data_IF_924153863303
#
_entry.id   IF_924153863303
#
_cell.length_a   1.000
_cell.length_b   1.000
_cell.length_c   1.000
_cell.angle_alpha   90.00
_cell.angle_beta   90.00
_cell.angle_gamma   90.00
#
_symmetry.space_group_name_H-M   'P 1'
#
loop_
_entity.id
_entity.type
_entity.pdbx_description
1 polymer ?
#
# COMPACT_ATOMS: atom_id res chain seq x y z
N UNK A 1 30.78 20.09 -31.84
CA UNK A 1 30.59 18.70 -32.66
C UNK A 1 30.77 17.82 -32.21
N UNK A 2 29.81 16.19 -32.84
CA UNK A 2 30.57 15.17 -32.25
C UNK A 2 31.27 14.51 -34.28
N UNK A 3 32.65 14.51 -33.95
CA UNK A 3 33.21 13.92 -34.91
C UNK A 3 33.24 12.39 -34.92
N UNK A 4 32.69 11.38 -35.97
CA UNK A 4 32.57 10.44 -35.99
C UNK A 4 33.80 9.74 -36.54
N UNK A 5 34.80 9.51 -35.54
CA UNK A 5 36.21 8.75 -35.41
C UNK A 5 36.14 7.45 -35.85
N UNK A 6 36.75 6.83 -37.24
CA UNK A 6 36.59 5.15 -37.54
C UNK A 6 38.16 4.61 -36.73
N UNK A 7 37.95 3.42 -36.76
CA UNK A 7 39.18 2.84 -36.07
C UNK A 7 39.93 2.10 -37.07
N UNK A 8 41.26 2.09 -37.17
CA UNK A 8 42.24 2.01 -38.35
C UNK A 8 42.38 0.56 -38.62
N UNK A 9 41.95 -0.45 -37.19
CA UNK A 9 41.93 -1.51 -37.39
C UNK A 9 40.65 -2.30 -36.76
N UNK A 10 40.31 -3.68 -36.88
CA UNK A 10 39.72 -4.32 -36.14
C UNK A 10 39.22 -4.85 -34.79
N UNK A 11 38.39 -5.29 -34.08
CA UNK A 11 38.05 -5.09 -33.14
C UNK A 11 38.37 -6.28 -32.69
N UNK A 12 39.22 -7.58 -32.29
CA UNK A 12 39.43 -8.06 -31.67
C UNK A 12 39.58 -8.61 -30.10
N UNK A 13 39.11 -9.45 -29.34
CA UNK A 13 38.69 -10.27 -28.25
C UNK A 13 39.74 -11.10 -28.04
N UNK A 14 40.41 -10.85 -26.96
CA UNK A 14 41.73 -12.22 -26.77
C UNK A 14 40.99 -12.96 -25.75
N UNK A 15 41.69 -14.31 -26.70
CA UNK A 15 40.71 -15.49 -25.84
C UNK A 15 40.71 -16.12 -24.45
N UNK A 16 41.70 -15.20 -24.20
CA UNK A 16 41.99 -15.07 -22.49
C UNK A 16 40.49 -14.54 -21.82
N UNK A 17 40.00 -14.28 -23.03
CA UNK A 17 38.44 -13.52 -21.92
C UNK A 17 37.12 -14.82 -22.41
N UNK A 18 37.65 -15.96 -23.14
CA UNK A 18 37.04 -17.06 -22.72
C UNK A 18 37.81 -18.80 -21.69
N UNK A 19 38.85 -17.89 -21.52
CA UNK A 19 39.67 -18.67 -20.69
C UNK A 19 39.44 -18.56 -19.03
N UNK A 20 39.01 -19.15 -18.04
CA UNK A 20 39.10 -18.89 -17.02
C UNK A 20 37.50 -18.32 -16.12
N UNK A 21 37.14 -18.89 -15.30
CA UNK A 21 35.68 -18.34 -14.52
C UNK A 21 36.07 -17.10 -14.06
N UNK A 22 35.66 -16.10 -15.60
CA UNK A 22 35.35 -14.55 -15.15
C UNK A 22 33.99 -14.65 -13.84
N UNK A 23 34.67 -14.74 -12.44
CA UNK A 23 33.53 -14.18 -11.52
C UNK A 23 33.16 -12.65 -11.70
N UNK A 24 31.84 -12.38 -11.76
CA UNK A 24 31.03 -11.26 -12.03
C UNK A 24 31.29 -10.21 -10.53
N UNK A 25 32.81 -9.83 -9.97
CA UNK A 25 32.64 -9.09 -9.27
C UNK A 25 31.86 -8.25 -8.56
N UNK A 26 31.31 -7.80 -9.67
CA UNK A 26 30.52 -6.29 -9.58
C UNK A 26 28.92 -6.86 -9.61
N UNK A 27 28.59 -8.31 -9.59
CA UNK A 27 26.62 -8.31 -9.37
C UNK A 27 26.48 -8.55 -7.48
N UNK A 28 26.46 -7.67 -6.84
CA UNK A 28 26.02 -7.83 -5.84
C UNK A 28 24.57 -8.87 -5.94
N UNK A 29 24.90 -10.06 -5.40
CA UNK A 29 23.62 -11.15 -4.95
C UNK A 29 22.80 -9.65 -4.71
N UNK A 30 21.47 -9.20 -5.39
CA UNK A 30 20.23 -8.70 -4.93
C UNK A 30 19.48 -9.60 -3.90
N UNK A 31 20.11 -9.08 -2.62
CA UNK A 31 18.76 -9.23 -2.08
C UNK A 31 17.49 -9.29 -2.34
N UNK A 32 17.05 -10.19 -2.49
CA UNK A 32 15.37 -10.04 -2.40
C UNK A 32 15.37 -10.57 -0.77
N UNK A 33 14.95 -9.58 -0.16
CA UNK A 33 14.30 -9.42 1.00
C UNK A 33 12.75 -10.51 0.64
N UNK A 34 13.55 -11.83 1.83
CA UNK A 34 11.89 -12.59 1.25
C UNK A 34 11.22 -11.59 2.28
N UNK A 35 10.37 -10.92 1.56
CA UNK A 35 8.79 -10.64 2.16
C UNK A 35 8.60 -11.65 1.66
N UNK A 36 8.78 -12.56 3.05
CA UNK A 36 7.96 -14.12 2.87
C UNK A 36 6.94 -14.30 2.30
N UNK A 37 6.12 -14.29 1.52
CA UNK A 37 5.00 -14.46 0.74
C UNK A 37 4.01 -14.82 1.73
N UNK A 38 3.33 -14.23 2.03
CA UNK A 38 2.20 -14.38 3.49
C UNK A 38 1.57 -15.78 2.72
N UNK A 39 2.25 -17.00 3.35
CA UNK A 39 0.99 -18.33 3.35
C UNK A 39 -0.71 -17.42 3.47
N UNK A 40 -1.20 -18.15 1.82
CA UNK A 40 -2.95 -18.10 1.97
C UNK A 40 -3.58 -18.29 3.52
N UNK A 41 -3.30 -19.20 4.13
CA UNK A 41 -3.82 -19.42 5.57
C UNK A 41 -3.62 -17.97 6.46
N UNK A 42 -2.48 -17.11 6.29
CA UNK A 42 -2.03 -15.92 7.07
C UNK A 42 -2.88 -14.93 6.59
N UNK A 43 -2.91 -14.70 4.97
CA UNK A 43 -3.73 -14.28 4.25
C UNK A 43 -5.07 -14.12 5.20
N UNK A 44 -5.80 -15.17 4.79
CA UNK A 44 -7.16 -15.42 5.04
C UNK A 44 -7.55 -14.84 6.55
N UNK A 45 -6.71 -15.25 7.27
CA UNK A 45 -6.88 -15.06 9.01
C UNK A 45 -6.87 -13.11 9.29
N UNK A 46 -5.66 -12.82 8.33
CA UNK A 46 -5.49 -11.19 8.91
C UNK A 46 -7.15 -10.68 8.35
N UNK A 47 -7.37 -11.22 7.21
CA UNK A 47 -8.56 -10.62 6.70
C UNK A 47 -9.72 -10.65 7.51
N UNK A 48 -10.03 -11.78 7.90
CA UNK A 48 -11.05 -12.11 9.27
C UNK A 48 -11.32 -11.12 10.06
N UNK A 49 -10.15 -11.20 10.78
CA UNK A 49 -9.54 -10.06 11.62
C UNK A 49 -9.99 -8.31 11.37
N UNK A 50 -9.65 -8.38 10.43
CA UNK A 50 -9.92 -7.06 9.72
C UNK A 50 -11.08 -6.85 9.86
N UNK A 51 -11.99 -7.89 9.30
CA UNK A 51 -13.35 -7.74 8.60
C UNK A 51 -14.23 -7.64 10.15
N UNK A 52 -13.90 -8.40 10.75
CA UNK A 52 -14.50 -8.02 12.51
C UNK A 52 -14.36 -6.72 12.95
N UNK A 53 -13.07 -6.51 13.49
CA UNK A 53 -13.18 -5.06 14.01
C UNK A 53 -14.15 -3.86 13.07
N UNK A 54 -13.65 -4.39 11.71
CA UNK A 54 -14.21 -3.21 11.19
C UNK A 54 -15.89 -2.90 11.54
N UNK A 55 -16.53 -4.41 11.43
CA UNK A 55 -17.84 -4.46 11.92
C UNK A 55 -17.99 -3.90 13.12
N UNK A 56 -17.19 -4.10 13.89
CA UNK A 56 -17.40 -3.30 15.50
C UNK A 56 -17.72 -2.27 15.45
N UNK A 57 -16.24 -1.00 14.77
CA UNK A 57 -16.36 -0.03 14.52
C UNK A 57 -17.38 0.59 14.24
N UNK A 58 -17.82 0.05 12.78
CA UNK A 58 -19.14 0.69 12.03
C UNK A 58 -20.51 0.37 13.11
N UNK A 59 -20.64 -0.54 14.10
CA UNK A 59 -21.62 -0.64 14.93
C UNK A 59 -21.52 0.50 16.04
N UNK A 60 -20.19 1.16 16.43
CA UNK A 60 -20.04 2.42 17.08
C UNK A 60 -20.51 3.61 16.78
N UNK A 61 -20.11 3.77 15.13
CA UNK A 61 -20.58 4.65 14.33
C UNK A 61 -22.03 5.35 14.11
N UNK A 62 -22.86 3.89 13.52
CA UNK A 62 -24.52 3.52 13.40
C UNK A 62 -24.72 4.19 14.71
N UNK A 63 -24.52 3.69 15.80
CA UNK A 63 -25.35 3.98 17.06
C UNK A 63 -25.01 5.69 17.74
N UNK A 64 -23.60 6.25 17.01
CA UNK A 64 -23.67 7.49 17.55
C UNK A 64 -24.38 8.12 16.24
N UNK A 65 -24.74 7.61 14.86
CA UNK A 65 -25.68 8.70 14.17
C UNK A 65 -26.84 8.56 14.82
N UNK A 66 -27.10 7.29 14.99
CA UNK A 66 -29.01 7.11 16.04
C UNK A 66 -29.18 8.14 17.08
N UNK A 67 -28.03 8.34 17.92
CA UNK A 67 -27.92 8.89 19.19
C UNK A 67 -28.40 11.11 18.94
N UNK A 68 -27.34 11.22 17.27
CA UNK A 68 -27.27 12.51 16.96
C UNK A 68 -28.73 12.81 16.33
N UNK A 69 -28.94 12.51 15.47
CA UNK A 69 -30.54 12.19 14.96
C UNK A 69 -31.60 12.29 16.16
N UNK A 70 -31.26 11.69 16.55
CA UNK A 70 -32.50 12.01 17.82
C UNK A 70 -32.48 13.11 19.01
N UNK A 71 -31.02 14.05 19.35
CA UNK A 71 -31.17 14.61 19.66
C UNK A 71 -31.32 15.71 18.79
N UNK A 72 -30.61 15.59 17.34
CA UNK A 72 -31.14 16.65 16.39
C UNK A 72 -33.40 17.46 15.99
N UNK A 73 -33.93 16.07 16.18
CA UNK A 73 -35.19 15.81 15.91
C UNK A 73 -35.57 16.09 17.57
N UNK A 74 -34.87 16.09 18.58
CA UNK A 74 -35.87 16.61 19.79
C UNK A 74 -35.54 18.14 19.82
N UNK A 75 -34.38 18.59 19.34
CA UNK A 75 -34.13 20.18 19.18
C UNK A 75 -34.94 20.69 18.75
N UNK A 76 -35.65 19.90 17.27
CA UNK A 76 -36.39 20.91 16.24
C UNK A 76 -38.03 21.22 16.77
N UNK A 77 -38.24 20.06 18.30
CA UNK A 77 -39.89 19.90 18.95
C UNK A 77 -39.86 21.00 20.06
N UNK A 78 -38.24 21.57 20.14
CA UNK A 78 -38.34 22.46 21.70
C UNK A 78 -38.38 24.13 20.92
N UNK A 79 -38.08 24.39 19.36
CA UNK A 79 -38.21 25.14 18.93
C UNK A 79 -39.79 25.97 18.49
N UNK A 80 -40.16 24.67 18.60
CA UNK A 80 -41.72 25.32 18.25
C UNK A 80 -42.81 25.20 19.76
N UNK A 81 -42.55 25.28 20.63
CA UNK A 81 -43.37 25.60 21.80
C UNK A 81 -42.80 26.83 22.62
N UNK A 82 -42.18 27.80 22.32
CA UNK A 82 -41.33 29.07 22.40
C UNK A 82 -42.49 30.38 22.10
N UNK A 83 -43.25 30.48 20.68
CA UNK A 83 -43.99 31.10 20.01
C UNK A 83 -45.44 30.67 20.08
N UNK A 84 -45.72 30.37 21.14
CA UNK A 84 -47.10 30.74 22.18
C UNK A 84 -47.56 30.55 23.66
N UNK A 85 -46.81 32.11 23.99
CA UNK A 85 -46.87 32.92 24.57
C UNK A 85 -47.03 34.78 24.69
N UNK A 86 -47.99 34.77 23.95
CA UNK A 86 -48.37 36.57 24.19
C UNK A 86 -49.65 36.54 23.98
#
# INVERSE_FOLDING_TARGET
SDIPCTRKSPLSLDYRLFEGGHAADIATPSVQQASGSLTKKQMIAELEYVSNDLGEKKAKIDRVIQALMLEENADAAEGEQEEKED
#
